data_IF_984664145246
#
_entry.id   IF_984664145246
#
_cell.length_a   1.000
_cell.length_b   1.000
_cell.length_c   1.000
_cell.angle_alpha   90.00
_cell.angle_beta   90.00
_cell.angle_gamma   90.00
#
_symmetry.space_group_name_H-M   'P 1'
#
loop_
_entity.id
_entity.type
_entity.pdbx_description
1 polymer ?
#
# COMPACT_ATOMS: atom_id res chain seq x y z
N UNK A 1 11.16 -7.37 6.85
CA UNK A 1 10.11 -7.26 5.21
C UNK A 1 9.08 -6.41 5.64
N UNK A 2 8.74 -5.44 6.53
CA UNK A 2 7.53 -4.57 6.54
C UNK A 2 7.51 -3.35 5.78
N UNK A 3 6.11 -3.88 4.95
CA UNK A 3 5.76 -2.90 3.97
C UNK A 3 4.80 -2.02 4.57
N UNK A 4 4.42 -1.04 4.53
CA UNK A 4 3.26 -0.24 4.69
C UNK A 4 2.51 0.12 2.75
N UNK A 5 1.63 -0.16 2.88
CA UNK A 5 0.89 0.10 1.49
C UNK A 5 -0.49 1.51 1.93
N UNK A 6 -0.24 2.34 1.61
CA UNK A 6 -0.98 3.57 1.91
C UNK A 6 -2.02 4.01 0.78
N UNK A 7 -3.37 3.99 0.58
CA UNK A 7 -4.42 4.48 -0.01
C UNK A 7 -4.99 5.62 0.38
N UNK A 8 -5.16 6.37 -0.66
CA UNK A 8 -5.56 7.68 -0.48
C UNK A 8 -6.70 7.69 -0.78
N UNK A 9 -7.12 6.53 -1.11
CA UNK A 9 -8.96 6.88 -1.88
C UNK A 9 -9.72 7.07 -1.28
N UNK A 10 -10.83 8.01 -1.85
CA UNK A 10 -11.71 8.39 -0.82
C UNK A 10 -12.45 7.75 -0.35
N UNK A 11 -12.21 6.52 0.02
CA UNK A 11 -13.27 5.09 0.74
C UNK A 11 -12.62 4.48 1.52
N UNK A 12 -12.75 4.00 2.93
CA UNK A 12 -12.69 2.89 3.34
C UNK A 12 -12.85 1.43 2.54
N UNK A 13 -13.45 1.57 1.35
CA UNK A 13 -14.03 0.73 1.13
C UNK A 13 -13.17 0.43 -0.48
N UNK A 14 -12.19 0.80 -1.01
CA UNK A 14 -11.01 0.64 -1.94
C UNK A 14 -10.03 -0.20 -1.44
N UNK A 15 -9.30 0.56 0.10
CA UNK A 15 -8.80 -0.05 1.00
C UNK A 15 -9.27 -1.40 0.96
N UNK A 16 -10.05 -1.40 1.80
CA UNK A 16 -10.82 -3.05 1.69
C UNK A 16 -10.68 -4.09 0.16
N UNK A 17 -11.23 -3.18 -0.89
CA UNK A 17 -10.87 -4.02 -2.14
C UNK A 17 -9.89 -4.00 -2.66
N UNK A 18 -8.51 -3.32 -1.88
CA UNK A 18 -7.13 -3.77 -2.10
C UNK A 18 -6.54 -4.76 -1.68
N UNK A 19 -7.06 -4.95 -0.05
CA UNK A 19 -6.81 -5.80 0.68
C UNK A 19 -7.54 -7.27 0.36
N UNK A 20 -8.23 -7.66 -0.43
CA UNK A 20 -9.35 -8.81 -0.93
C UNK A 20 -8.52 -8.99 -2.13
N UNK A 21 -7.74 -8.42 -2.48
CA UNK A 21 -7.18 -8.22 -3.95
C UNK A 21 -6.09 -8.62 -3.98
N UNK A 22 -5.08 -8.33 -3.06
CA UNK A 22 -3.65 -8.60 -2.40
C UNK A 22 -3.69 -9.96 -2.04
N UNK A 23 -4.96 -10.18 -0.83
CA UNK A 23 -4.94 -11.70 -0.34
C UNK A 23 -5.00 -12.88 -1.22
N UNK A 24 -6.09 -12.55 -2.55
CA UNK A 24 -6.58 -13.42 -3.19
C UNK A 24 -5.18 -13.86 -4.15
N UNK A 25 -4.55 -12.34 -4.81
CA UNK A 25 -3.34 -12.49 -5.67
C UNK A 25 -2.35 -13.26 -4.70
N UNK A 26 -2.12 -13.19 -3.92
CA UNK A 26 -0.96 -13.99 -2.73
C UNK A 26 -1.28 -15.50 -2.86
N UNK A 27 -2.70 -15.83 -2.36
CA UNK A 27 -3.04 -17.15 -2.84
C UNK A 27 -2.68 -18.14 -4.13
N UNK A 28 -3.15 -17.44 -4.74
CA UNK A 28 -2.94 -17.53 -6.51
C UNK A 28 -1.22 -17.80 -6.56
N UNK A 29 -0.68 -16.83 -6.41
CA UNK A 29 0.78 -16.66 -6.86
C UNK A 29 1.62 -18.03 -5.14
N UNK A 30 1.32 -17.73 -4.09
CA UNK A 30 1.73 -19.06 -3.55
C UNK A 30 1.28 -20.25 -3.57
N UNK A 31 0.23 -20.63 -4.54
CA UNK A 31 0.23 -21.87 -4.82
C UNK A 31 0.92 -22.23 -6.14
N UNK A 32 0.95 -21.85 -6.87
CA UNK A 32 2.26 -21.71 -7.84
C UNK A 32 3.28 -21.82 -7.83
N UNK A 33 4.11 -21.48 -7.05
CA UNK A 33 5.50 -21.25 -6.36
C UNK A 33 6.17 -21.75 -5.37
N UNK A 34 5.14 -22.12 -4.32
CA UNK A 34 5.83 -22.99 -3.22
C UNK A 34 6.29 -21.63 -2.35
N UNK A 35 5.64 -20.36 -2.92
CA UNK A 35 6.30 -19.54 -1.43
C UNK A 35 5.66 -19.08 -0.62
N UNK A 36 5.99 -18.77 0.98
CA UNK A 36 5.05 -19.12 1.60
C UNK A 36 4.58 -17.47 1.60
N UNK A 37 2.84 -17.98 2.45
CA UNK A 37 1.77 -16.71 1.95
C UNK A 37 2.27 -15.42 2.82
N UNK A 38 2.46 -14.49 2.36
CA UNK A 38 2.65 -12.66 3.40
C UNK A 38 0.91 -12.70 3.91
N UNK A 39 1.68 -12.65 5.05
CA UNK A 39 0.20 -11.73 5.88
C UNK A 39 -0.05 -10.26 5.53
N UNK A 40 -0.96 -9.79 5.37
CA UNK A 40 -1.48 -9.02 4.73
C UNK A 40 -2.72 -8.56 5.96
N UNK A 41 -2.74 -7.17 5.87
CA UNK A 41 -4.12 -7.07 6.32
C UNK A 41 -4.29 -5.66 7.00
N UNK A 42 -5.34 -5.67 6.89
CA UNK A 42 -6.41 -4.35 6.81
C UNK A 42 -5.87 -3.28 7.98
N UNK A 43 -5.42 -1.79 7.97
CA UNK A 43 -5.74 -1.56 9.44
C UNK A 43 -6.77 -0.24 9.35
N UNK A 44 -7.86 -0.57 9.64
CA UNK A 44 -8.98 0.03 9.34
C UNK A 44 -9.94 1.14 11.04
N UNK A 45 -10.48 1.89 10.49
CA UNK A 45 -11.28 2.44 11.77
C UNK A 45 -12.35 1.67 12.44
N UNK A 46 -12.61 0.77 11.44
CA UNK A 46 -13.96 -0.14 12.15
C UNK A 46 -13.69 -1.27 13.08
N UNK A 47 -11.80 -1.46 13.10
CA UNK A 47 -11.39 -1.99 14.31
C UNK A 47 -11.77 -1.47 15.16
N UNK A 48 -11.92 -2.57 16.33
CA UNK A 48 -11.71 -1.64 18.43
C UNK A 48 -10.46 -1.44 18.13
N UNK A 49 -10.27 -0.50 19.56
CA UNK A 49 -9.05 0.52 19.71
C UNK A 49 -7.75 -1.04 20.05
N UNK A 50 -8.30 -2.22 20.87
CA UNK A 50 -8.12 -2.98 21.58
C UNK A 50 -6.99 -3.47 20.41
N UNK A 51 -8.08 -4.30 19.07
CA UNK A 51 -7.22 -5.26 18.23
C UNK A 51 -6.25 -3.93 17.05
N UNK A 52 -6.73 -2.71 17.38
CA UNK A 52 -5.54 -1.58 16.29
C UNK A 52 -4.03 -1.60 16.89
N UNK A 53 -4.12 -1.75 18.38
CA UNK A 53 -2.73 -1.85 19.11
C UNK A 53 -2.49 -3.30 18.74
N UNK A 54 -3.34 -4.06 19.55
CA UNK A 54 -2.72 -5.60 18.61
C UNK A 54 -2.38 -5.96 17.28
N UNK A 55 -3.13 -5.41 16.55
CA UNK A 55 -2.42 -5.39 14.56
C UNK A 55 -1.05 -4.29 14.75
N UNK A 56 -0.80 -3.57 15.15
CA UNK A 56 0.20 -2.87 15.25
C UNK A 56 1.41 -3.19 15.93
N UNK A 57 1.13 -3.76 17.74
CA UNK A 57 2.05 -4.62 17.66
C UNK A 57 2.80 -5.99 16.98
N UNK A 58 1.70 -6.82 16.79
CA UNK A 58 2.35 -7.85 15.42
C UNK A 58 2.94 -7.16 14.53
N UNK A 59 2.99 -6.00 13.76
CA UNK A 59 3.54 -5.03 12.89
C UNK A 59 4.82 -4.81 13.05
N UNK A 60 5.01 -4.49 14.30
CA UNK A 60 6.34 -3.91 15.32
C UNK A 60 7.36 -5.57 14.99
N UNK A 61 6.43 -6.30 15.61
CA UNK A 61 7.21 -7.96 15.55
C UNK A 61 7.16 -8.63 14.69
N UNK A 62 7.17 -7.69 13.15
CA UNK A 62 6.96 -8.32 12.43
C UNK A 62 6.46 -9.99 11.86
N UNK A 63 5.41 -10.66 12.44
CA UNK A 63 4.33 -10.58 12.34
C UNK A 63 3.72 -10.81 11.11
N UNK A 64 3.02 -9.37 10.96
CA UNK A 64 3.00 -9.30 9.55
C UNK A 64 3.69 -8.17 8.67
N UNK A 65 3.36 -9.03 7.54
CA UNK A 65 4.67 -8.38 6.25
C UNK A 65 3.99 -6.92 5.67
N UNK A 66 2.33 -6.79 5.56
CA UNK A 66 2.08 -5.81 5.05
C UNK A 66 0.80 -5.31 5.76
N UNK A 67 1.08 -4.23 5.80
CA UNK A 67 -0.27 -3.50 6.32
C UNK A 67 -0.96 -2.42 5.64
N UNK A 68 -2.30 -2.73 5.52
CA UNK A 68 -2.83 -1.19 4.28
C UNK A 68 -3.65 -0.88 5.15
N UNK A 69 -3.55 0.66 4.66
CA UNK A 69 -4.42 0.93 5.86
C UNK A 69 -4.32 2.72 4.70
N UNK A 70 -5.74 3.18 5.27
CA UNK A 70 -6.31 4.81 4.41
C UNK A 70 -5.95 5.81 5.26
N UNK A 71 -5.45 6.91 4.58
CA UNK A 71 -5.24 8.28 5.18
C UNK A 71 -5.29 8.84 6.22
N UNK A 72 -7.27 8.89 6.70
CA UNK A 72 -7.51 9.46 7.47
C UNK A 72 -7.58 8.44 8.78
N UNK A 73 -7.10 7.24 8.40
CA UNK A 73 -6.79 6.27 9.79
C UNK A 73 -5.59 6.52 10.14
N UNK A 74 -4.51 7.38 9.04
CA UNK A 74 -2.95 6.87 9.19
C UNK A 74 -2.72 8.54 10.37
N UNK A 75 -3.97 9.12 10.48
CA UNK A 75 -3.45 10.43 11.07
C UNK A 75 -3.62 10.07 12.68
N UNK A 76 -2.25 9.93 13.38
CA UNK A 76 -2.13 9.74 15.08
C UNK A 76 -2.08 8.70 15.12
N UNK A 77 -1.78 7.59 14.09
CA UNK A 77 -1.13 6.54 14.78
C UNK A 77 -0.01 6.75 14.56
N UNK A 78 1.22 6.11 15.50
CA UNK A 78 2.46 5.70 15.49
C UNK A 78 2.83 4.63 14.97
N UNK A 79 2.89 4.26 13.67
CA UNK A 79 3.25 3.42 13.32
C UNK A 79 4.78 3.34 13.43
N UNK A 80 5.80 1.92 13.74
CA UNK A 80 6.73 2.14 13.67
C UNK A 80 7.14 2.19 12.39
N UNK A 81 8.83 2.78 12.52
CA UNK A 81 9.45 2.37 11.25
C UNK A 81 9.34 1.68 10.29
N UNK A 82 9.06 1.85 9.00
CA UNK A 82 8.80 0.61 8.22
C UNK A 82 10.09 0.44 7.14
N UNK A 83 10.31 -0.24 6.62
CA UNK A 83 11.05 -0.25 5.19
C UNK A 83 10.50 0.40 4.10
N UNK A 84 9.15 0.06 4.01
CA UNK A 84 8.85 0.12 2.57
C UNK A 84 7.53 0.95 2.66
N UNK A 85 7.62 1.92 2.34
CA UNK A 85 5.91 2.49 2.03
C UNK A 85 5.71 2.83 0.40
N UNK A 86 4.04 2.33 0.36
CA UNK A 86 3.83 2.47 -1.34
C UNK A 86 2.33 3.35 -1.30
N UNK A 87 2.58 4.92 -1.77
CA UNK A 87 1.36 5.42 -1.96
C UNK A 87 0.29 4.44 -3.18
N UNK A 88 -0.58 3.59 -2.86
CA UNK A 88 -1.20 3.51 -4.10
C UNK A 88 -1.85 4.41 -4.89
N UNK A 89 -2.45 5.25 -4.04
CA UNK A 89 -2.83 6.54 -5.17
C UNK A 89 -2.44 8.02 -4.83
N UNK A 90 -1.64 8.72 -5.92
CA UNK A 90 -1.29 9.61 -5.81
C UNK A 90 -1.88 10.66 -4.24
N UNK A 91 -1.01 10.99 -3.50
CA UNK A 91 -1.76 12.07 -2.22
C UNK A 91 -2.00 13.29 -2.87
N UNK A 92 -3.17 14.20 -2.73
CA UNK A 92 -4.21 15.27 -3.27
C UNK A 92 -2.88 16.78 -3.10
N UNK A 93 -2.25 16.72 -1.68
CA UNK A 93 -1.24 17.47 -1.48
C UNK A 93 0.24 17.29 -0.81
N UNK A 94 0.99 18.04 -0.41
CA UNK A 94 2.25 18.12 0.01
C UNK A 94 2.48 17.33 1.32
N UNK A 95 1.58 17.98 2.19
CA UNK A 95 1.51 17.85 3.38
C UNK A 95 0.75 16.32 3.57
N UNK A 96 -0.09 15.45 2.91
CA UNK A 96 -0.21 14.26 2.85
C UNK A 96 1.29 13.61 2.59
N UNK A 97 1.49 13.85 0.88
CA UNK A 97 2.77 13.19 0.82
C UNK A 97 4.09 13.22 1.61
N UNK A 98 4.63 14.16 2.61
CA UNK A 98 5.52 14.38 3.51
C UNK A 98 5.35 13.50 4.74
N UNK A 99 3.57 12.88 4.93
CA UNK A 99 3.44 12.31 5.96
C UNK A 99 2.93 11.01 6.07
N UNK A 100 2.96 10.60 4.49
CA UNK A 100 3.19 9.21 4.17
C UNK A 100 4.47 8.74 3.97
N UNK A 101 5.28 9.40 3.43
CA UNK A 101 6.70 8.94 3.30
C UNK A 101 7.77 9.51 4.67
N UNK A 102 7.10 10.03 5.51
CA UNK A 102 7.78 10.17 6.71
C UNK A 102 7.55 9.34 7.81
N UNK A 103 6.89 7.78 6.92
CA UNK A 103 7.11 6.56 7.90
C UNK A 103 8.03 5.71 7.53
N UNK A 104 8.76 5.98 6.86
CA UNK A 104 9.90 5.57 6.37
C UNK A 104 11.50 6.01 6.90
N UNK A 105 12.38 5.73 6.80
CA UNK A 105 13.77 6.03 6.73
C UNK A 105 14.69 7.43 7.95
N UNK A 106 13.38 7.03 9.62
CA UNK A 106 13.36 7.49 10.65
C UNK A 106 14.89 7.07 11.42
N UNK A 107 15.39 7.84 12.44
CA UNK A 107 16.74 8.11 12.97
C UNK A 107 17.76 7.14 12.56
N UNK A 108 18.19 7.48 11.21
CA UNK A 108 19.31 6.80 10.81
C UNK A 108 19.00 5.57 9.61
N UNK A 109 18.18 5.24 9.84
CA UNK A 109 17.89 4.43 9.35
C UNK A 109 17.40 4.55 7.78
N UNK A 110 18.00 3.32 6.81
CA UNK A 110 17.68 3.66 5.54
C UNK A 110 15.80 3.29 5.04
N UNK A 111 15.08 3.23 3.70
CA UNK A 111 13.91 3.07 3.75
C UNK A 111 13.37 3.20 1.83
N UNK A 112 12.64 2.94 1.74
CA UNK A 112 11.62 3.19 0.67
C UNK A 112 10.44 3.69 0.51
N UNK A 113 10.47 5.32 -0.20
CA UNK A 113 9.11 5.31 -0.44
C UNK A 113 8.46 5.36 -1.97
N UNK A 114 7.62 4.34 -2.27
CA UNK A 114 7.41 4.46 -4.13
C UNK A 114 5.76 5.02 -3.87
N UNK A 115 5.38 5.69 -4.90
CA UNK A 115 4.49 6.14 -5.78
C UNK A 115 3.74 5.60 -6.82
N UNK A 116 2.93 5.01 -6.76
CA UNK A 116 2.15 4.72 -8.36
C UNK A 116 1.53 5.99 -8.49
N UNK A 117 1.77 6.60 -9.41
CA UNK A 117 1.29 7.42 -10.45
C UNK A 117 0.98 7.29 -11.99
N UNK A 118 -0.66 7.34 -12.09
CA UNK A 118 -1.24 7.16 -13.37
C UNK A 118 -0.88 8.54 -14.77
N UNK A 119 -0.56 8.02 -15.74
CA UNK A 119 -0.28 9.08 -16.65
C UNK A 119 -0.72 10.32 -16.76
N UNK A 120 -2.31 10.30 -16.15
CA UNK A 120 -3.39 11.93 -16.28
C UNK A 120 -2.94 12.69 -14.89
N UNK A 121 -1.69 11.48 -13.67
CA UNK A 121 -1.64 12.01 -12.72
C UNK A 121 0.11 12.47 -12.62
N UNK A 122 0.84 12.66 -13.84
CA UNK A 122 1.95 12.82 -13.44
C UNK A 122 2.43 14.55 -13.68
N UNK A 123 1.25 14.69 -14.09
CA UNK A 123 1.56 16.67 -14.63
C UNK A 123 1.35 17.51 -13.18
N UNK A 124 0.17 16.95 -12.51
CA UNK A 124 -0.07 16.97 -11.21
C UNK A 124 0.69 16.76 -9.77
N UNK A 125 1.46 15.26 -10.20
CA UNK A 125 2.27 14.95 -9.27
C UNK A 125 3.62 15.93 -9.11
N UNK A 126 4.07 15.77 -10.64
CA UNK A 126 5.42 16.44 -10.43
C UNK A 126 5.10 18.09 -10.09
N UNK A 127 4.10 18.68 -10.36
CA UNK A 127 4.01 19.93 -10.06
C UNK A 127 3.67 20.47 -8.53
N UNK A 128 3.43 19.56 -7.90
CA UNK A 128 3.53 19.45 -6.42
C UNK A 128 4.84 19.65 -5.50
N UNK A 129 5.45 18.58 -6.55
CA UNK A 129 7.08 17.70 -6.13
C UNK A 129 7.68 19.12 -6.30
N UNK A 130 7.32 20.01 -7.75
CA UNK A 130 8.35 20.89 -7.82
C UNK A 130 8.26 22.54 -7.06
N UNK A 131 7.03 22.62 -7.14
CA UNK A 131 6.21 24.00 -5.70
C UNK A 131 6.96 23.51 -4.13
N UNK A 132 6.91 22.07 -3.93
CA UNK A 132 7.78 22.26 -2.73
C UNK A 132 9.62 21.82 -2.73
N UNK A 133 10.40 22.12 -3.76
CA UNK A 133 11.65 21.61 -4.00
C UNK A 133 12.05 20.45 -3.84
N UNK A 134 10.95 19.85 -4.01
CA UNK A 134 10.97 18.03 -3.91
C UNK A 134 11.67 17.30 -4.94
N UNK A 135 11.33 17.61 -6.21
CA UNK A 135 11.16 16.87 -7.71
C UNK A 135 12.24 16.40 -7.98
N UNK A 136 13.71 16.90 -7.51
CA UNK A 136 14.84 16.47 -7.82
C UNK A 136 15.34 15.38 -6.97
N UNK A 137 14.58 15.16 -5.89
CA UNK A 137 14.91 13.78 -5.20
C UNK A 137 14.16 12.88 -5.28
N UNK A 138 13.62 12.62 -6.49
CA UNK A 138 12.50 11.82 -7.06
C UNK A 138 13.22 11.05 -8.09
N UNK A 139 13.17 10.02 -8.26
CA UNK A 139 13.09 9.18 -9.31
C UNK A 139 12.18 8.57 -9.78
N UNK A 140 12.01 8.24 -11.47
CA UNK A 140 10.93 7.59 -12.10
C UNK A 140 11.24 6.17 -12.30
N UNK A 141 10.88 5.35 -12.00
CA UNK A 141 11.30 3.68 -11.99
C UNK A 141 9.95 3.74 -13.68
N UNK A 142 10.56 3.01 -14.48
CA UNK A 142 9.63 2.66 -15.61
C UNK A 142 9.86 1.08 -15.40
N UNK A 143 8.56 0.14 -15.27
CA UNK A 143 8.80 -1.23 -15.60
C UNK A 143 8.53 -1.39 -16.71
N UNK A 144 9.12 -2.44 -17.21
CA UNK A 144 8.80 -2.94 -18.40
C UNK A 144 7.50 -3.82 -18.35
N UNK A 145 6.95 -3.87 -19.54
CA UNK A 145 5.52 -4.15 -20.26
C UNK A 145 5.24 -5.80 -19.87
N UNK A 146 6.30 -6.59 -19.96
CA UNK A 146 6.86 -7.94 -20.15
C UNK A 146 7.13 -8.48 -18.45
N UNK A 147 7.48 -7.61 -17.60
CA UNK A 147 7.98 -7.40 -15.98
C UNK A 147 6.71 -8.44 -14.99
N UNK A 148 5.66 -8.05 -15.87
CA UNK A 148 3.87 -8.38 -15.16
C UNK A 148 3.92 -9.93 -15.99
N UNK A 149 4.16 -10.63 -17.02
CA UNK A 149 3.42 -11.69 -17.86
C UNK A 149 3.49 -12.58 -16.52
N UNK A 150 4.60 -12.77 -15.68
CA UNK A 150 4.41 -14.19 -15.05
C UNK A 150 3.42 -13.91 -14.00
N UNK A 151 2.83 -12.63 -13.39
CA UNK A 151 2.23 -12.30 -12.66
C UNK A 151 0.64 -12.56 -13.10
N UNK A 152 0.35 -11.66 -14.30
CA UNK A 152 -0.67 -11.84 -14.75
C UNK A 152 -2.34 -12.67 -14.75
N UNK A 153 -1.79 -14.33 -14.95
CA UNK A 153 -2.39 -15.31 -14.73
C UNK A 153 -3.52 -15.24 -13.29
N UNK A 154 -2.33 -15.29 -12.36
CA UNK A 154 -2.56 -14.89 -10.96
C UNK A 154 -3.35 -13.40 -10.51
N UNK A 155 -3.01 -12.69 -10.91
CA UNK A 155 -3.76 -11.47 -10.75
C UNK A 155 -5.25 -11.50 -11.72
N UNK A 156 -5.59 -11.70 -12.78
CA UNK A 156 -7.13 -12.10 -13.31
C UNK A 156 -7.52 -13.30 -12.79
N UNK A 157 -6.94 -14.39 -11.97
CA UNK A 157 -7.38 -15.63 -10.99
C UNK A 157 -8.21 -14.28 -9.69
N UNK A 158 -7.40 -13.37 -9.05
CA UNK A 158 -7.43 -12.59 -8.14
C UNK A 158 -8.65 -11.96 -8.24
N UNK A 159 -9.03 -10.86 -9.66
CA UNK A 159 -9.72 -10.20 -10.02
C UNK A 159 -11.42 -10.57 -9.85
N UNK A 160 -11.00 -12.06 -10.59
CA UNK A 160 -12.57 -12.73 -10.76
C UNK A 160 -13.02 -13.18 -9.15
N UNK A 161 -12.09 -13.64 -8.16
CA UNK A 161 -12.48 -13.93 -7.06
C UNK A 161 -12.89 -12.59 -6.59
N UNK A 162 -12.72 -11.33 -6.83
CA UNK A 162 -13.16 -10.18 -6.10
C UNK A 162 -14.45 -9.56 -6.66
N UNK A 163 -14.45 -9.74 -8.17
CA UNK A 163 -15.68 -9.89 -8.92
C UNK A 163 -16.72 -10.95 -8.05
N UNK A 164 -16.77 -11.71 -7.34
CA UNK A 164 -17.50 -13.15 -7.04
C UNK A 164 -18.01 -12.07 -6.01
N UNK A 165 -16.85 -11.86 -5.00
CA UNK A 165 -16.89 -12.05 -4.15
C UNK A 165 -18.27 -10.21 -3.61
N UNK A 166 -18.31 -9.60 -4.32
CA UNK A 166 -19.06 -8.10 -4.34
C UNK A 166 -20.06 -8.32 -5.25
N UNK A 167 -20.25 -9.32 -6.20
CA UNK A 167 -21.25 -10.08 -6.79
C UNK A 167 -22.17 -10.09 -5.47
N UNK A 168 -22.15 -10.81 -4.67
CA UNK A 168 -22.93 -11.51 -3.82
C UNK A 168 -23.23 -10.56 -2.12
N UNK A 169 -22.69 -9.49 -2.54
CA UNK A 169 -23.22 -8.24 -1.37
C UNK A 169 -24.39 -7.10 -2.22
N UNK A 170 -24.67 -7.56 -3.38
CA UNK A 170 -26.00 -6.61 -3.66
C UNK A 170 -26.98 -7.62 -3.71
#
# INVERSE_FOLDING_TARGET
RQMCIRDSTKSVDAANRLVHLLLFFQEAWAQATAQPPLHIHFYSSDLRTSERKQLLRAFERGEVDVLVCSDLIARGIDLPDVRHVISYDVPVDMAKYVHRVGRTARAGRVGDAWSLVEEQEVYHFKRMLSEAGQLEHIQRHKVHSGAFDPLLPHYKAALARLAQLYSQQR
#
